data_IF_763297584614
#
_entry.id   IF_763297584614
#
_cell.length_a   1.000
_cell.length_b   1.000
_cell.length_c   1.000
_cell.angle_alpha   90.00
_cell.angle_beta   90.00
_cell.angle_gamma   90.00
#
_symmetry.space_group_name_H-M   'P 1'
#
loop_
_entity.id
_entity.type
_entity.pdbx_description
1 polymer ?
#
# COMPACT_ATOMS: atom_id res chain seq x y z
N UNK A 1 -0.27 9.20 -30.96
CA UNK A 1 -0.26 10.35 -30.85
C UNK A 1 1.57 10.33 -31.36
N UNK A 2 2.34 11.13 -32.25
CA UNK A 2 3.86 10.75 -31.90
C UNK A 2 4.45 11.07 -31.11
N UNK A 3 5.44 10.57 -30.87
CA UNK A 3 6.67 11.17 -29.24
C UNK A 3 7.54 11.81 -30.05
N UNK A 4 7.75 12.47 -28.97
CA UNK A 4 8.77 13.78 -29.84
C UNK A 4 9.93 13.36 -28.96
N UNK A 5 10.94 14.31 -29.63
CA UNK A 5 12.48 14.25 -29.40
C UNK A 5 13.24 13.99 -28.12
N UNK A 6 12.36 14.07 -26.96
CA UNK A 6 12.76 13.87 -25.90
C UNK A 6 12.28 12.44 -24.63
N UNK A 7 11.85 11.54 -25.59
CA UNK A 7 11.09 10.55 -25.16
C UNK A 7 12.63 8.91 -25.36
N UNK A 8 13.80 9.40 -25.72
CA UNK A 8 14.82 8.33 -25.53
C UNK A 8 14.50 7.23 -24.37
N UNK A 9 14.34 7.57 -23.16
CA UNK A 9 14.34 6.68 -22.05
C UNK A 9 12.75 6.26 -21.67
N UNK A 10 11.96 6.83 -22.42
CA UNK A 10 10.33 6.23 -22.24
C UNK A 10 10.35 5.35 -23.45
N UNK A 11 10.58 5.30 -24.22
CA UNK A 11 10.47 4.50 -25.75
C UNK A 11 11.04 2.70 -25.61
N UNK A 12 12.20 2.97 -24.63
CA UNK A 12 13.07 1.87 -24.63
C UNK A 12 12.56 0.50 -24.16
N UNK A 13 11.42 1.12 -22.93
CA UNK A 13 10.64 -0.19 -22.52
C UNK A 13 9.35 -0.17 -22.53
N UNK A 14 8.42 0.41 -23.24
CA UNK A 14 7.55 0.12 -23.64
C UNK A 14 6.97 0.44 -25.43
N UNK A 15 8.05 0.56 -25.97
CA UNK A 15 8.07 0.64 -27.38
C UNK A 15 7.91 -1.19 -28.19
N UNK A 16 7.47 -1.07 -29.42
CA UNK A 16 7.53 -2.82 -29.44
C UNK A 16 8.64 -2.98 -30.00
N UNK A 17 9.02 -4.04 -29.26
CA UNK A 17 10.14 -4.72 -29.63
C UNK A 17 10.50 -5.07 -31.42
N UNK A 18 11.46 -5.00 -32.46
CA UNK A 18 11.08 -5.58 -33.39
C UNK A 18 11.82 -6.85 -33.24
N UNK A 19 11.42 -7.91 -33.44
CA UNK A 19 11.71 -9.08 -33.90
C UNK A 19 12.63 -9.42 -34.75
N UNK A 20 12.76 -8.59 -35.82
CA UNK A 20 12.78 -8.62 -37.33
C UNK A 20 12.39 -10.24 -37.85
N UNK A 21 12.71 -10.42 -39.13
CA UNK A 21 12.97 -12.04 -39.09
C UNK A 21 14.09 -12.74 -39.83
N UNK A 22 14.99 -13.05 -39.06
CA UNK A 22 16.34 -13.84 -38.81
C UNK A 22 16.59 -14.57 -39.95
N UNK A 23 15.59 -15.32 -40.31
CA UNK A 23 15.53 -16.45 -40.75
C UNK A 23 15.10 -16.61 -42.34
N UNK A 24 14.94 -15.14 -42.72
CA UNK A 24 14.30 -15.45 -44.39
C UNK A 24 15.05 -15.57 -45.11
N UNK A 25 14.81 -16.64 -46.05
CA UNK A 25 15.76 -17.57 -46.45
C UNK A 25 16.01 -18.80 -46.16
N UNK A 26 15.86 -18.87 -44.88
CA UNK A 26 16.28 -20.12 -44.01
C UNK A 26 15.52 -21.50 -44.59
N UNK A 27 14.44 -20.74 -44.55
CA UNK A 27 13.22 -22.03 -44.96
C UNK A 27 12.68 -22.53 -46.33
N UNK A 28 13.86 -21.86 -46.84
CA UNK A 28 13.65 -22.74 -48.64
C UNK A 28 14.52 -23.45 -48.75
N UNK A 29 16.02 -23.81 -48.10
CA UNK A 29 16.84 -24.89 -48.02
C UNK A 29 16.74 -26.04 -46.81
N UNK A 30 17.16 -27.17 -47.39
CA UNK A 30 17.73 -27.78 -46.53
C UNK A 30 19.53 -27.83 -46.00
N UNK A 31 19.96 -26.99 -46.68
CA UNK A 31 21.10 -27.09 -46.00
C UNK A 31 21.08 -26.25 -44.75
N UNK A 32 22.39 -27.10 -44.18
CA UNK A 32 22.63 -25.60 -42.98
C UNK A 32 22.96 -24.08 -42.76
N UNK A 33 22.92 -23.42 -42.20
CA UNK A 33 22.94 -22.12 -41.83
C UNK A 33 24.31 -22.26 -42.15
N UNK A 34 24.53 -20.75 -43.15
CA UNK A 34 26.13 -20.31 -43.47
C UNK A 34 26.40 -19.75 -42.10
N UNK A 35 28.00 -19.27 -42.03
CA UNK A 35 28.23 -18.62 -40.35
C UNK A 35 28.04 -17.26 -40.81
N UNK A 36 27.77 -17.02 -41.50
CA UNK A 36 26.57 -15.53 -41.55
C UNK A 36 25.30 -15.51 -40.82
N UNK A 37 24.61 -16.49 -41.41
CA UNK A 37 23.29 -16.71 -40.71
C UNK A 37 23.28 -17.17 -39.31
N UNK A 38 24.69 -17.74 -38.82
CA UNK A 38 24.40 -17.96 -37.52
C UNK A 38 24.67 -16.71 -36.65
N UNK A 39 25.78 -16.27 -37.23
CA UNK A 39 26.05 -14.52 -36.87
C UNK A 39 24.46 -13.72 -36.55
N UNK A 40 24.40 -13.45 -37.24
CA UNK A 40 22.90 -12.57 -37.56
C UNK A 40 21.75 -13.22 -36.71
N UNK A 41 21.82 -14.80 -36.61
CA UNK A 41 20.81 -15.18 -35.07
C UNK A 41 21.05 -15.27 -34.01
N UNK A 42 22.65 -15.34 -33.40
CA UNK A 42 22.79 -15.06 -32.36
C UNK A 42 22.78 -13.47 -31.85
N UNK A 43 23.20 -12.77 -33.00
CA UNK A 43 23.48 -11.32 -32.60
C UNK A 43 21.56 -10.87 -32.27
N UNK A 44 20.70 -11.25 -33.09
CA UNK A 44 19.36 -11.31 -32.68
C UNK A 44 18.84 -12.14 -31.40
N UNK A 45 19.20 -12.94 -31.25
CA UNK A 45 19.08 -13.78 -29.72
C UNK A 45 19.61 -12.73 -28.31
N UNK A 46 20.70 -12.03 -28.97
CA UNK A 46 21.56 -11.63 -27.53
C UNK A 46 20.57 -9.93 -27.42
N UNK A 47 19.84 -9.39 -28.57
CA UNK A 47 19.24 -8.15 -28.30
C UNK A 47 18.14 -8.56 -27.94
N UNK A 48 17.45 -9.51 -28.05
CA UNK A 48 16.42 -10.67 -27.94
C UNK A 48 16.12 -10.45 -25.96
N UNK A 49 17.32 -11.13 -25.32
CA UNK A 49 17.40 -11.46 -24.36
C UNK A 49 17.64 -10.22 -23.57
N UNK A 50 18.89 -9.33 -23.94
CA UNK A 50 18.85 -8.30 -23.24
C UNK A 50 17.25 -7.41 -23.19
N UNK A 51 16.76 -7.16 -24.26
CA UNK A 51 15.23 -6.38 -23.65
C UNK A 51 14.67 -7.03 -23.47
N UNK A 52 14.32 -8.32 -23.10
CA UNK A 52 13.55 -9.54 -22.24
C UNK A 52 14.16 -8.92 -20.53
N UNK A 53 15.68 -8.72 -20.60
CA UNK A 53 16.04 -8.91 -19.00
C UNK A 53 15.38 -7.50 -18.43
N UNK A 54 15.98 -6.14 -19.61
CA UNK A 54 15.16 -5.25 -19.07
C UNK A 54 13.66 -4.99 -18.50
N UNK A 55 12.57 -5.41 -19.48
CA UNK A 55 11.41 -5.65 -18.66
C UNK A 55 11.13 -6.35 -17.86
N UNK A 56 12.01 -7.38 -17.43
CA UNK A 56 11.56 -8.09 -16.50
C UNK A 56 12.20 -7.17 -15.29
N UNK A 57 13.25 -6.39 -14.95
CA UNK A 57 13.65 -5.61 -14.29
C UNK A 57 12.40 -4.59 -14.13
N UNK A 58 12.10 -4.26 -14.93
CA UNK A 58 11.20 -2.89 -15.00
C UNK A 58 9.62 -3.42 -14.42
N UNK A 59 9.37 -5.03 -14.64
CA UNK A 59 8.02 -5.08 -14.15
C UNK A 59 8.68 -5.64 -12.37
N UNK A 60 9.54 -5.94 -12.16
CA UNK A 60 10.12 -6.15 -10.50
C UNK A 60 9.76 -4.55 -9.62
N UNK A 61 10.22 -3.56 -10.17
CA UNK A 61 10.48 -2.25 -9.69
C UNK A 61 9.12 -1.99 -9.24
N UNK A 62 8.43 -1.64 -10.62
CA UNK A 62 6.62 -1.35 -10.87
C UNK A 62 5.91 -2.59 -9.89
N UNK A 63 5.99 -3.72 -10.12
CA UNK A 63 5.22 -4.63 -9.06
C UNK A 63 5.81 -4.19 -7.71
N UNK A 64 6.82 -4.04 -7.28
CA UNK A 64 7.63 -3.63 -5.56
C UNK A 64 6.56 -1.93 -5.47
N UNK A 65 6.90 -1.16 -6.46
CA UNK A 65 5.73 0.07 -6.03
C UNK A 65 4.17 -0.29 -6.00
N UNK A 66 3.64 -0.90 -6.84
CA UNK A 66 2.66 -1.37 -6.81
C UNK A 66 2.06 -1.38 -5.33
N UNK A 67 2.81 -2.56 -4.74
CA UNK A 67 2.38 -3.32 -3.39
C UNK A 67 2.48 -2.15 -2.31
N UNK A 68 3.78 -1.35 -2.49
CA UNK A 68 3.80 -0.30 -1.93
C UNK A 68 2.44 0.89 -1.68
N UNK A 69 2.03 1.24 -2.66
CA UNK A 69 0.83 1.57 -2.71
C UNK A 69 -0.40 1.29 -2.33
N UNK A 70 -0.35 0.05 -2.82
CA UNK A 70 -1.64 -0.43 -1.75
C UNK A 70 -2.07 -0.75 -0.41
N UNK A 71 -0.29 -1.13 -0.06
CA UNK A 71 -0.39 -1.16 1.32
C UNK A 71 -0.94 0.11 1.94
N UNK A 72 -0.11 1.16 1.17
CA UNK A 72 -0.26 2.71 1.84
C UNK A 72 -1.99 3.02 1.50
N UNK A 73 -2.98 2.53 0.80
CA UNK A 73 -4.16 3.09 0.98
C UNK A 73 -4.79 1.97 1.73
N UNK A 74 -4.20 0.98 1.82
CA UNK A 74 -4.91 0.01 2.86
C UNK A 74 -5.08 0.47 3.71
N UNK A 75 -3.84 1.01 4.51
CA UNK A 75 -3.53 1.94 5.48
C UNK A 75 -4.23 2.90 5.92
N UNK A 76 -4.93 3.82 4.90
CA UNK A 76 -5.46 4.84 5.06
C UNK A 76 -7.23 4.70 5.42
N UNK A 77 -7.44 3.56 4.20
CA UNK A 77 -8.80 3.49 3.86
C UNK A 77 -9.35 2.47 5.71
N UNK A 78 -8.48 1.92 6.44
CA UNK A 78 -8.48 1.39 7.70
C UNK A 78 -8.59 1.94 9.00
N UNK A 79 -8.10 3.41 8.82
CA UNK A 79 -8.28 4.45 9.53
C UNK A 79 -9.44 5.14 9.14
N UNK A 80 -9.94 5.50 8.28
CA UNK A 80 -11.25 6.26 7.73
C UNK A 80 -12.45 5.36 7.71
N UNK A 81 -12.09 4.00 8.11
CA UNK A 81 -13.41 3.10 7.79
C UNK A 81 -13.49 2.46 9.58
N UNK A 82 -12.99 3.00 10.50
CA UNK A 82 -12.83 2.68 11.55
C UNK A 82 -14.16 2.56 12.38
N UNK A 83 -14.81 1.45 12.50
CA UNK A 83 -15.90 1.95 13.38
C UNK A 83 -16.55 2.95 14.34
N UNK A 84 -15.35 2.86 15.42
CA UNK A 84 -15.86 3.77 16.52
C UNK A 84 -15.49 5.21 15.87
N UNK A 85 -14.76 5.66 14.78
CA UNK A 85 -14.57 6.78 14.13
C UNK A 85 -15.89 7.45 13.89
N UNK A 86 -16.53 6.75 13.62
CA UNK A 86 -17.87 7.02 12.76
C UNK A 86 -19.30 7.18 13.75
N UNK A 87 -19.18 6.59 14.74
CA UNK A 87 -20.05 6.90 15.72
C UNK A 87 -20.18 8.28 16.34
N UNK A 88 -21.43 8.56 16.28
CA UNK A 88 -22.21 10.02 17.45
C UNK A 88 -21.40 9.50 18.71
N UNK A 89 -20.94 11.29 19.10
CA UNK A 89 -20.46 11.71 20.49
C UNK A 89 -21.44 10.67 21.61
N UNK A 90 -22.35 10.83 21.51
CA UNK A 90 -23.55 10.07 22.72
C UNK A 90 -23.23 8.68 22.61
N UNK A 91 -22.99 7.87 21.18
CA UNK A 91 -22.86 6.93 21.34
C UNK A 91 -21.70 6.14 22.26
N UNK A 92 -20.44 7.03 21.76
CA UNK A 92 -19.33 6.52 22.40
C UNK A 92 -18.96 7.19 23.89
N UNK A 93 -20.10 8.12 24.43
CA UNK A 93 -20.37 8.47 25.56
C UNK A 93 -20.83 7.06 26.57
N UNK A 94 -21.88 6.52 25.90
CA UNK A 94 -22.70 5.64 26.34
C UNK A 94 -21.62 4.36 26.27
N UNK A 95 -21.05 4.04 25.39
CA UNK A 95 -19.20 2.89 25.22
C UNK A 95 -19.14 3.34 26.41
N UNK A 96 -18.35 4.69 27.13
CA UNK A 96 -17.09 5.20 28.05
C UNK A 96 -18.34 4.52 29.51
N UNK A 97 -19.36 4.77 29.52
CA UNK A 97 -20.36 4.72 30.60
C UNK A 97 -20.05 2.96 30.90
N UNK A 98 -20.21 2.21 29.93
CA UNK A 98 -20.57 0.77 30.07
C UNK A 98 -19.15 0.08 30.40
N UNK A 99 -17.69 0.56 29.67
CA UNK A 99 -16.60 0.27 30.39
C UNK A 99 -16.22 0.49 31.25
N UNK A 100 -15.96 1.73 32.26
CA UNK A 100 -15.36 2.07 32.87
C UNK A 100 -16.51 1.48 34.26
N UNK A 101 -18.06 0.66 34.18
CA UNK A 101 -18.56 0.65 35.22
C UNK A 101 -19.37 1.40 35.78
N UNK A 102 -20.53 1.88 35.75
CA UNK A 102 -21.27 2.87 35.67
C UNK A 102 -21.25 3.15 37.29
N UNK A 103 -21.00 1.97 38.21
CA UNK A 103 -21.16 2.11 39.78
C UNK A 103 -19.60 1.68 40.53
N UNK A 104 -18.72 1.77 39.39
CA UNK A 104 -17.42 1.79 40.30
C UNK A 104 -17.05 2.36 40.79
N UNK A 105 -16.36 3.06 41.89
CA UNK A 105 -15.76 3.96 43.05
C UNK A 105 -14.23 4.52 41.92
N UNK A 106 -14.54 5.60 42.13
CA UNK A 106 -13.29 5.79 41.16
C UNK A 106 -12.22 5.89 41.66
N UNK A 107 -10.94 5.24 41.47
CA UNK A 107 -9.45 5.46 42.20
C UNK A 107 -8.96 6.26 41.83
N UNK A 108 -8.54 7.27 42.07
CA UNK A 108 -7.32 8.53 41.57
C UNK A 108 -6.03 7.96 41.29
N UNK A 109 -6.04 6.63 41.22
CA UNK A 109 -5.11 6.04 40.75
C UNK A 109 -5.17 5.45 39.67
N UNK A 110 -6.17 4.72 39.77
CA UNK A 110 -6.40 3.42 38.93
C UNK A 110 -7.57 3.65 38.06
N UNK A 111 -7.82 4.82 37.79
CA UNK A 111 -9.44 5.07 37.18
C UNK A 111 -9.26 4.73 35.51
N UNK A 112 -10.10 3.30 34.75
CA UNK A 112 -10.49 3.39 33.67
C UNK A 112 -10.68 4.52 32.63
N UNK A 113 -11.46 5.49 33.44
CA UNK A 113 -11.83 7.10 32.68
C UNK A 113 -10.70 7.82 31.83
N UNK A 114 -9.65 8.02 32.98
CA UNK A 114 -8.38 8.22 32.53
C UNK A 114 -7.35 7.39 31.35
N UNK A 115 -7.70 6.15 31.39
CA UNK A 115 -7.60 5.68 29.85
C UNK A 115 -8.30 6.09 28.19
N UNK A 116 -9.32 6.15 28.81
CA UNK A 116 -10.54 6.91 27.64
C UNK A 116 -9.46 8.20 27.29
N UNK A 117 -9.34 8.52 28.10
CA UNK A 117 -8.38 10.11 27.58
C UNK A 117 -6.94 10.09 27.06
N UNK A 118 -6.77 9.37 26.88
CA UNK A 118 -5.17 9.23 26.20
C UNK A 118 -5.29 8.75 24.71
N UNK A 119 -6.60 8.32 24.59
CA UNK A 119 -6.78 7.57 23.13
C UNK A 119 -6.82 7.92 22.03
N UNK A 120 -7.11 9.42 21.96
CA UNK A 120 -7.52 10.31 20.81
C UNK A 120 -7.97 11.61 21.14
N UNK A 121 -7.45 12.96 20.60
CA UNK A 121 -8.43 14.05 20.97
C UNK A 121 -9.93 14.07 20.75
N UNK A 122 -10.46 12.67 20.40
CA UNK A 122 -11.74 13.16 20.13
C UNK A 122 -12.52 12.52 21.33
N UNK A 123 -11.79 11.20 21.83
CA UNK A 123 -12.21 10.44 23.18
C UNK A 123 -11.71 11.76 24.31
N UNK A 124 -10.58 12.15 24.37
CA UNK A 124 -10.49 13.08 25.45
C UNK A 124 -11.70 13.92 25.38
N UNK A 125 -11.98 14.66 24.33
CA UNK A 125 -13.08 15.73 24.53
C UNK A 125 -14.90 15.15 25.02
N UNK A 126 -14.50 13.79 24.42
CA UNK A 126 -16.31 13.08 24.63
C UNK A 126 -16.16 13.03 26.21
N UNK A 127 -15.00 12.38 26.43
CA UNK A 127 -14.92 11.45 28.24
C UNK A 127 -14.70 13.02 28.85
N UNK A 128 -14.29 14.03 28.59
CA UNK A 128 -14.27 15.09 29.28
C UNK A 128 -15.68 16.02 29.54
N UNK A 129 -16.47 15.57 28.38
CA UNK A 129 -17.73 16.04 28.26
C UNK A 129 -19.02 15.42 28.98
N UNK A 130 -18.80 14.15 29.55
CA UNK A 130 -19.24 13.02 29.76
C UNK A 130 -19.44 12.95 31.41
N UNK A 131 -19.97 13.74 31.98
CA UNK A 131 -20.08 13.88 33.78
C UNK A 131 -20.15 12.95 34.42
N UNK A 132 -21.04 12.04 33.69
CA UNK A 132 -21.28 10.68 34.43
C UNK A 132 -19.64 9.77 34.79
N UNK A 133 -18.68 9.86 34.20
CA UNK A 133 -17.51 8.98 33.99
C UNK A 133 -17.09 9.72 35.13
N UNK A 134 -17.04 10.93 35.87
CA UNK A 134 -16.43 11.12 37.30
C UNK A 134 -17.46 12.06 38.27
N UNK A 135 -18.76 11.27 38.41
CA UNK A 135 -19.64 11.68 39.26
C UNK A 135 -19.02 11.00 40.54
N UNK A 136 -18.69 9.72 40.59
CA UNK A 136 -18.73 8.73 41.51
C UNK A 136 -16.45 8.85 41.80
N UNK A 137 -16.44 9.13 43.14
CA UNK A 137 -14.93 9.06 43.63
C UNK A 137 -14.71 8.88 45.36
N UNK A 138 -13.87 7.92 45.20
CA UNK A 138 -13.13 7.87 46.61
C UNK A 138 -12.04 8.24 47.20
N UNK A 139 -11.92 9.00 48.16
CA UNK A 139 -10.75 9.56 48.59
C UNK A 139 -10.46 8.81 49.46
N UNK A 140 -9.21 7.90 49.14
CA UNK A 140 -8.52 7.41 50.15
C UNK A 140 -8.48 8.34 51.81
N UNK A 141 -8.86 7.33 52.85
CA UNK A 141 -8.65 7.64 54.06
C UNK A 141 -7.17 7.52 54.63
N UNK A 142 -6.29 8.74 55.10
CA UNK A 142 -4.94 8.28 55.45
C UNK A 142 -5.44 7.75 56.91
#
# INVERSE_FOLDING_TARGET
MPCDSSCSTHCGLFGPFDLGNPSDGLVSSNDGPSQRQIGVISAAIGRAETHLARVKEAITLLTAQGTELEAFLQSRRAMLESPVGGLPNEMLSEIFLRCVGFDAPFDPVHNEAWVLTRVCRRWRSVASTTSHLWSHFVIPRD
#
